data_IF_740024729135
#
_entry.id   IF_740024729135
#
_cell.length_a   1.000
_cell.length_b   1.000
_cell.length_c   1.000
_cell.angle_alpha   90.00
_cell.angle_beta   90.00
_cell.angle_gamma   90.00
#
_symmetry.space_group_name_H-M   'P 1'
#
loop_
_entity.id
_entity.type
_entity.pdbx_description
1 polymer ?
#
# COMPACT_ATOMS: atom_id res chain seq x y z
N UNK A 1 22.39 -11.43 -3.50
CA UNK A 1 21.73 -10.94 -1.92
C UNK A 1 21.28 -9.27 -2.75
N UNK A 2 20.04 -9.95 -2.28
CA UNK A 2 19.13 -8.70 -2.97
C UNK A 2 19.70 -7.30 -2.54
N UNK A 3 19.78 -6.28 -3.10
CA UNK A 3 20.33 -5.21 -2.74
C UNK A 3 19.47 -4.14 -2.05
N UNK A 4 19.03 -3.93 -1.06
CA UNK A 4 17.86 -3.20 -0.16
C UNK A 4 18.39 -1.39 -0.87
N UNK A 5 18.17 -0.80 -1.93
CA UNK A 5 18.61 0.56 -2.74
C UNK A 5 18.22 1.41 -1.32
N UNK A 6 18.91 2.64 -1.77
CA UNK A 6 18.67 3.25 -0.59
C UNK A 6 17.68 4.53 -1.09
N UNK A 7 16.30 4.63 -0.35
CA UNK A 7 15.35 5.72 -0.67
C UNK A 7 15.89 7.57 -0.04
N UNK A 8 15.35 8.33 -1.03
CA UNK A 8 15.96 9.71 -0.04
C UNK A 8 14.66 10.60 -0.64
N UNK A 9 14.04 11.50 0.76
CA UNK A 9 13.37 12.01 0.13
C UNK A 9 13.11 13.14 -0.45
N UNK A 10 14.59 13.86 -0.19
CA UNK A 10 14.83 14.87 -1.15
C UNK A 10 15.41 14.79 -2.30
N UNK A 11 15.59 13.52 -2.83
CA UNK A 11 15.99 12.73 -3.97
C UNK A 11 14.89 12.32 -5.06
N UNK A 12 14.31 11.67 -4.39
CA UNK A 12 13.06 10.79 -4.84
C UNK A 12 11.86 11.07 -4.61
N UNK A 13 11.60 12.01 -3.80
CA UNK A 13 10.01 12.75 -3.47
C UNK A 13 9.13 13.03 -4.78
N UNK A 14 9.50 14.19 -5.70
CA UNK A 14 9.02 14.41 -7.00
C UNK A 14 8.24 13.19 -7.87
N UNK A 15 9.09 12.57 -7.89
CA UNK A 15 8.94 10.72 -8.67
C UNK A 15 7.58 10.41 -7.99
N UNK A 16 8.06 9.74 -6.38
CA UNK A 16 7.26 8.92 -5.64
C UNK A 16 5.69 9.83 -5.82
N UNK A 17 5.79 10.85 -5.52
CA UNK A 17 4.48 11.80 -5.72
C UNK A 17 3.69 11.55 -7.23
N UNK A 18 4.41 11.46 -8.12
CA UNK A 18 4.04 11.29 -9.30
C UNK A 18 3.16 9.69 -9.42
N UNK A 19 4.21 8.75 -8.85
CA UNK A 19 3.67 7.20 -8.77
C UNK A 19 2.37 7.15 -7.87
N UNK A 20 2.52 8.20 -6.80
CA UNK A 20 1.26 8.33 -5.87
C UNK A 20 0.27 8.36 -6.59
N UNK A 21 0.00 9.22 -7.36
CA UNK A 21 -1.14 9.98 -8.01
C UNK A 21 -1.58 8.96 -9.01
N UNK A 22 -0.29 8.47 -9.91
CA UNK A 22 -0.77 7.11 -10.85
C UNK A 22 -1.57 6.28 -9.90
N UNK A 23 -0.92 5.76 -8.64
CA UNK A 23 -1.72 4.68 -7.96
C UNK A 23 -3.30 4.80 -7.77
N UNK A 24 -3.38 6.45 -7.12
CA UNK A 24 -4.56 6.40 -7.01
C UNK A 24 -5.25 6.94 -7.65
N UNK A 25 -5.05 7.31 -9.32
CA UNK A 25 -6.21 7.08 -10.32
C UNK A 25 -6.60 5.59 -10.68
N UNK A 26 -5.98 4.71 -10.72
CA UNK A 26 -5.72 3.17 -10.65
C UNK A 26 -6.64 2.54 -10.10
N UNK A 27 -6.40 3.13 -8.71
CA UNK A 27 -7.25 1.98 -7.15
C UNK A 27 -8.84 3.05 -7.36
N UNK A 28 -8.78 4.51 -7.85
CA UNK A 28 -10.29 5.30 -7.47
C UNK A 28 -11.04 4.36 -9.25
N UNK A 29 -10.21 3.99 -9.81
CA UNK A 29 -11.21 3.33 -11.34
C UNK A 29 -11.16 2.34 -10.64
N UNK A 30 -11.23 1.54 -9.60
CA UNK A 30 -11.41 -0.32 -8.96
C UNK A 30 -12.90 0.68 -8.33
N UNK A 31 -12.22 2.14 -7.11
CA UNK A 31 -13.07 2.09 -6.09
C UNK A 31 -15.00 1.93 -7.03
N UNK A 32 -14.75 2.70 -8.28
CA UNK A 32 -16.04 3.13 -9.14
C UNK A 32 -17.23 1.79 -9.65
N UNK A 33 -16.13 0.89 -10.11
CA UNK A 33 -16.13 -0.46 -10.77
C UNK A 33 -16.63 -1.29 -10.46
N UNK A 34 -15.73 -1.69 -9.14
CA UNK A 34 -15.68 -3.01 -8.85
C UNK A 34 -16.65 -3.37 -7.41
N UNK A 35 -17.36 -4.23 -7.53
CA UNK A 35 -18.16 -4.64 -6.14
C UNK A 35 -17.14 -4.44 -4.85
N UNK A 36 -18.30 -3.92 -3.83
CA UNK A 36 -17.28 -3.90 -2.43
C UNK A 36 -17.20 -5.27 -1.95
N UNK A 37 -15.83 -4.72 -1.46
CA UNK A 37 -15.43 -6.36 -1.21
C UNK A 37 -14.97 -6.06 0.79
N UNK A 38 -15.37 -6.82 1.61
CA UNK A 38 -14.93 -6.54 2.81
C UNK A 38 -13.28 -6.00 2.97
N UNK A 39 -13.32 -4.64 4.21
CA UNK A 39 -11.92 -4.18 4.44
C UNK A 39 -11.53 -4.17 2.99
N UNK A 40 -12.29 -3.35 2.47
CA UNK A 40 -11.93 -2.54 0.87
C UNK A 40 -10.98 -3.32 0.13
N UNK A 41 -10.65 -4.49 0.44
CA UNK A 41 -9.71 -5.24 -0.21
C UNK A 41 -9.69 -5.36 -1.78
N UNK A 42 -10.87 -5.23 -2.09
CA UNK A 42 -11.50 -5.13 -3.95
C UNK A 42 -10.31 -4.16 -4.47
N UNK A 43 -9.81 -2.76 -3.78
CA UNK A 43 -9.28 -1.87 -4.54
C UNK A 43 -7.74 -1.77 -4.33
N UNK A 44 -7.50 -2.31 -3.15
CA UNK A 44 -5.97 -2.38 -3.17
C UNK A 44 -5.46 -2.78 -4.02
N UNK A 45 -4.00 -2.58 -4.68
CA UNK A 45 -3.37 -2.75 -5.66
C UNK A 45 -2.13 -3.71 -5.16
N UNK A 46 -2.15 -4.71 -6.14
CA UNK A 46 -1.44 -6.19 -5.90
C UNK A 46 -0.09 -5.55 -6.32
N UNK A 47 1.45 -5.94 -5.48
CA UNK A 47 3.06 -5.71 -5.69
C UNK A 47 3.20 -7.01 -6.97
N UNK A 48 4.37 -6.87 -7.75
CA UNK A 48 4.26 -8.23 -8.63
C UNK A 48 5.94 -7.73 -9.00
N UNK A 49 6.63 -8.19 -10.17
CA UNK A 49 8.02 -8.65 -10.45
C UNK A 49 8.06 -7.11 -10.88
N UNK A 50 7.13 -6.39 -11.31
CA UNK A 50 7.50 -4.93 -12.65
C UNK A 50 6.50 -3.94 -11.73
N UNK A 51 5.53 -3.98 -10.31
CA UNK A 51 5.23 -2.67 -10.00
C UNK A 51 3.69 -3.18 -9.13
N UNK A 52 2.70 -2.36 -9.51
CA UNK A 52 1.70 -2.32 -8.89
C UNK A 52 0.46 -2.73 -9.52
N UNK A 53 -0.19 -3.74 -9.65
CA UNK A 53 -1.74 -4.28 -10.32
C UNK A 53 -2.65 -3.90 -9.85
N UNK A 54 -4.00 -3.42 -10.63
CA UNK A 54 -5.09 -3.26 -9.91
C UNK A 54 -5.62 -4.67 -10.52
N UNK A 55 -6.57 -5.31 -10.12
CA UNK A 55 -7.32 -6.48 -9.83
C UNK A 55 -8.09 -6.13 -11.10
N UNK A 56 -8.60 -7.34 -11.76
CA UNK A 56 -9.31 -7.28 -12.96
C UNK A 56 -10.70 -6.32 -12.68
N UNK A 57 -11.02 -5.50 -13.89
CA UNK A 57 -12.80 -4.57 -13.75
C UNK A 57 -13.20 -4.92 -14.76
N UNK A 58 -14.82 -5.09 -14.55
CA UNK A 58 -15.63 -5.70 -15.63
C UNK A 58 -16.16 -3.91 -16.17
N UNK A 59 -15.85 -4.59 -17.99
CA UNK A 59 -16.02 -3.35 -18.67
C UNK A 59 -17.55 -2.99 -19.01
N UNK A 60 -18.54 -4.01 -18.42
CA UNK A 60 -20.23 -4.01 -18.83
C UNK A 60 -20.51 -4.55 -19.77
N UNK A 61 -19.38 -5.20 -21.04
CA UNK A 61 -19.98 -5.22 -22.45
C UNK A 61 -19.27 -7.04 -22.72
N UNK A 62 -18.91 -7.83 -21.09
CA UNK A 62 -18.47 -9.05 -21.03
C UNK A 62 -16.83 -9.09 -21.39
N UNK A 63 -15.96 -7.90 -21.66
CA UNK A 63 -14.72 -8.00 -21.29
C UNK A 63 -14.54 -7.23 -19.59
N UNK A 64 -12.95 -7.62 -19.07
CA UNK A 64 -12.44 -7.36 -18.50
C UNK A 64 -11.35 -6.41 -19.18
N UNK A 65 -10.57 -5.63 -17.89
CA UNK A 65 -9.49 -5.11 -18.05
C UNK A 65 -8.53 -4.77 -16.56
N UNK A 66 -7.48 -4.15 -17.10
CA UNK A 66 -6.59 -4.56 -15.62
C UNK A 66 -5.56 -2.90 -16.09
N UNK A 67 -5.13 -2.13 -15.18
CA UNK A 67 -4.19 -1.15 -15.38
C UNK A 67 -3.49 -1.63 -14.09
N UNK A 68 -1.89 -1.67 -14.82
CA UNK A 68 -1.01 -1.89 -13.74
C UNK A 68 0.15 -0.50 -14.06
N UNK A 69 0.53 -0.45 -12.68
CA UNK A 69 1.62 0.75 -12.65
C UNK A 69 3.41 -0.17 -13.00
N UNK A 70 3.45 -0.08 -14.11
CA UNK A 70 4.92 -1.13 -14.62
C UNK A 70 5.92 0.17 -14.14
N UNK A 71 6.65 -0.27 -13.34
CA UNK A 71 7.80 0.27 -13.26
C UNK A 71 9.15 0.49 -14.04
N UNK A 72 9.15 -1.17 -14.35
CA UNK A 72 10.10 -1.45 -15.67
C UNK A 72 9.67 -0.86 -16.91
N UNK A 73 8.64 -0.26 -17.15
CA UNK A 73 8.05 -0.01 -18.67
C UNK A 73 7.95 1.99 -18.09
N UNK A 74 8.22 2.39 -17.26
CA UNK A 74 7.79 3.71 -16.64
C UNK A 74 6.42 3.73 -17.16
N UNK A 75 5.29 3.22 -17.00
CA UNK A 75 4.27 3.31 -17.62
C UNK A 75 2.64 3.14 -16.71
N UNK A 76 1.70 3.46 -16.48
CA UNK A 76 0.65 2.98 -16.39
C UNK A 76 0.01 1.76 -17.81
N UNK A 77 0.07 0.80 -18.03
CA UNK A 77 -0.24 -0.07 -18.80
C UNK A 77 -1.89 -0.73 -18.71
N UNK A 78 -2.60 -0.78 -19.80
CA UNK A 78 -3.49 -1.05 -19.96
C UNK A 78 -3.86 -2.21 -20.33
N UNK A 79 -4.31 -2.97 -20.15
CA UNK A 79 -4.62 -4.37 -20.35
C UNK A 79 -6.39 -5.10 -20.72
N UNK A 80 -6.57 -5.41 -21.40
CA UNK A 80 -8.11 -5.51 -21.82
C UNK A 80 -8.04 -6.92 -22.27
N UNK A 81 -9.54 -7.98 -21.67
CA UNK A 81 -9.53 -9.46 -22.16
C UNK A 81 -9.68 -9.69 -23.87
N UNK A 82 -9.37 -8.89 -24.69
CA UNK A 82 -10.12 -9.03 -25.81
C UNK A 82 -8.01 -8.82 -26.44
N UNK A 83 -7.41 -9.04 -25.96
CA UNK A 83 -5.97 -8.52 -26.21
C UNK A 83 -5.59 -7.31 -26.03
N UNK A 84 -6.10 -6.59 -26.30
CA UNK A 84 -5.70 -5.31 -26.32
C UNK A 84 -4.57 -4.62 -25.55
N UNK A 85 -3.90 -3.83 -25.52
CA UNK A 85 -2.62 -3.02 -24.72
C UNK A 85 -2.34 -1.39 -25.14
N UNK A 86 -2.72 -0.86 -24.23
CA UNK A 86 -2.31 0.52 -24.20
C UNK A 86 -1.02 1.25 -23.53
N UNK A 87 -0.41 1.92 -23.30
CA UNK A 87 0.68 2.66 -22.46
C UNK A 87 0.44 3.94 -22.35
N UNK A 88 0.45 4.24 -20.93
CA UNK A 88 0.45 5.90 -20.77
C UNK A 88 1.69 6.04 -20.02
N UNK A 89 3.02 6.34 -20.04
CA UNK A 89 3.91 6.67 -20.10
C UNK A 89 4.06 7.79 -19.00
N UNK A 90 4.76 7.41 -18.31
CA UNK A 90 5.06 7.86 -16.69
C UNK A 90 6.62 8.77 -17.07
N UNK A 91 6.24 10.51 -16.55
CA UNK A 91 7.62 11.40 -17.58
C UNK A 91 7.29 12.56 -16.48
N UNK A 92 8.43 13.06 -16.52
CA UNK A 92 8.23 14.70 -16.08
C UNK A 92 7.03 15.41 -16.69
N UNK A 93 5.76 16.25 -15.60
CA UNK A 93 5.23 16.78 -16.33
C UNK A 93 3.34 16.69 -14.93
N UNK A 94 2.48 17.14 -15.52
CA UNK A 94 1.14 17.34 -14.64
C UNK A 94 0.40 16.32 -14.48
N UNK A 95 0.09 16.28 -12.93
CA UNK A 95 -1.18 15.29 -12.73
C UNK A 95 -2.26 15.43 -13.80
N UNK A 96 -2.56 16.28 -13.86
CA UNK A 96 -3.40 16.55 -15.16
C UNK A 96 -3.40 15.89 -16.25
N UNK A 97 -2.26 15.50 -17.21
CA UNK A 97 -1.58 15.42 -18.12
C UNK A 97 -1.91 14.05 -18.17
N UNK A 98 -1.35 13.49 -17.09
CA UNK A 98 -1.34 12.32 -16.52
C UNK A 98 -3.09 11.48 -16.69
N UNK A 99 -3.85 12.11 -16.15
CA UNK A 99 -4.85 11.72 -16.07
C UNK A 99 -5.64 12.25 -17.30
N UNK A 100 -5.31 13.39 -17.83
CA UNK A 100 -6.48 13.34 -19.14
C UNK A 100 -6.09 11.74 -20.28
N UNK A 101 -4.35 11.79 -20.31
CA UNK A 101 -4.02 10.35 -21.23
C UNK A 101 -4.91 8.81 -20.96
N UNK A 102 -4.62 8.79 -19.38
CA UNK A 102 -5.69 7.63 -19.15
C UNK A 102 -6.80 7.92 -19.08
N UNK A 103 -7.61 8.99 -18.96
CA UNK A 103 -9.00 8.96 -19.28
C UNK A 103 -9.13 8.91 -21.37
N UNK A 104 -8.50 9.02 -21.90
CA UNK A 104 -8.47 8.89 -23.50
C UNK A 104 -7.94 7.38 -23.76
N UNK A 105 -7.17 6.78 -23.06
CA UNK A 105 -7.18 5.44 -23.88
C UNK A 105 -8.28 4.55 -23.45
N UNK A 106 -8.75 4.84 -22.13
CA UNK A 106 -10.03 3.86 -21.87
C UNK A 106 -11.42 4.63 -22.40
N UNK A 107 -11.57 5.50 -22.94
CA UNK A 107 -12.58 5.91 -23.68
C UNK A 107 -12.23 5.30 -25.41
N UNK A 108 -10.90 5.81 -25.81
CA UNK A 108 -10.78 4.43 -27.01
C UNK A 108 -11.24 3.14 -27.02
N UNK A 109 -11.17 2.52 -25.91
CA UNK A 109 -11.17 1.19 -26.32
C UNK A 109 -12.53 1.01 -25.17
N UNK A 110 -13.48 2.07 -25.28
CA UNK A 110 -15.01 1.97 -25.12
C UNK A 110 -14.87 1.44 -23.63
N UNK A 111 -13.93 1.69 -22.76
CA UNK A 111 -13.78 1.04 -21.15
C UNK A 111 -14.57 2.04 -20.02
N UNK A 112 -14.98 1.96 -19.21
CA UNK A 112 -15.38 2.44 -17.98
C UNK A 112 -14.23 4.06 -17.72
N UNK A 113 -14.75 4.97 -17.63
CA UNK A 113 -13.71 5.95 -17.36
C UNK A 113 -13.65 7.46 -15.90
N UNK A 114 -14.90 6.54 -15.55
CA UNK A 114 -15.77 7.69 -14.79
C UNK A 114 -15.12 7.04 -13.08
N UNK A 115 -14.66 8.33 -12.23
CA UNK A 115 -14.31 8.20 -11.05
C UNK A 115 -14.35 9.64 -10.26
N UNK A 116 -14.23 9.43 -8.93
CA UNK A 116 -14.14 11.00 -8.30
C UNK A 116 -12.69 11.34 -8.00
N UNK A 117 -12.47 11.78 -9.07
CA UNK A 117 -10.93 12.81 -9.38
C UNK A 117 -10.33 13.63 -8.44
N UNK A 118 -11.03 13.39 -6.94
CA UNK A 118 -10.37 13.83 -6.09
C UNK A 118 -9.26 12.91 -5.31
N UNK A 119 -7.97 13.43 -5.10
CA UNK A 119 -7.42 12.67 -4.16
C UNK A 119 -7.68 12.25 -3.31
N UNK A 120 -7.85 10.99 -2.36
CA UNK A 120 -7.42 10.49 -1.26
C UNK A 120 -6.33 10.79 -0.05
N UNK A 121 -6.55 11.08 1.12
CA UNK A 121 -5.24 10.97 1.97
C UNK A 121 -3.81 11.75 2.00
N UNK A 122 -4.56 12.92 1.29
CA UNK A 122 -3.41 13.96 0.43
C UNK A 122 -4.52 15.31 1.00
N UNK A 123 -3.43 15.56 2.09
CA UNK A 123 -4.40 17.24 2.49
C UNK A 123 -4.18 18.59 1.15
N UNK A 124 -4.99 18.91 0.96
CA UNK A 124 -5.78 20.17 0.35
C UNK A 124 -5.58 19.21 -1.22
N UNK A 125 -5.81 18.28 -1.34
CA UNK A 125 -5.42 17.50 -2.67
C UNK A 125 -6.73 18.49 -3.55
N UNK A 126 -5.67 18.88 -4.43
CA UNK A 126 -6.18 18.93 -6.00
C UNK A 126 -7.02 17.95 -7.26
N UNK A 127 -7.88 18.14 -7.55
CA UNK A 127 -8.51 17.60 -8.23
C UNK A 127 -7.67 17.22 -9.13
N UNK A 128 -7.61 15.73 -10.16
CA UNK A 128 -6.30 15.41 -10.74
C UNK A 128 -6.91 16.03 -12.12
N UNK A 129 -7.77 16.42 -12.85
CA UNK A 129 -8.09 17.02 -13.88
C UNK A 129 -7.28 18.85 -13.61
N UNK A 130 -7.28 18.94 -12.73
CA UNK A 130 -6.61 20.65 -12.12
C UNK A 130 -5.43 20.63 -11.24
N UNK A 131 -5.08 19.57 -11.21
CA UNK A 131 -3.31 19.77 -10.97
C UNK A 131 -2.46 19.78 -12.22
N UNK A 132 -2.15 21.19 -12.02
CA UNK A 132 -1.41 21.20 -13.69
C UNK A 132 0.09 21.60 -13.10
N UNK A 133 0.51 21.55 -11.95
CA UNK A 133 1.64 21.72 -11.27
C UNK A 133 3.05 20.39 -12.02
N UNK A 134 4.18 20.91 -12.37
CA UNK A 134 5.10 20.18 -13.16
C UNK A 134 6.00 19.64 -12.12
N UNK A 135 6.28 18.49 -12.12
CA UNK A 135 6.71 17.65 -11.51
C UNK A 135 7.63 16.59 -12.04
N UNK A 136 9.22 16.58 -11.86
CA UNK A 136 10.25 15.90 -12.33
C UNK A 136 9.97 14.49 -12.06
N UNK A 137 10.13 13.76 -13.16
CA UNK A 137 10.28 11.76 -12.81
C UNK A 137 11.39 11.65 -13.23
N UNK A 138 12.40 10.77 -12.62
CA UNK A 138 13.04 10.20 -12.51
C UNK A 138 13.17 8.70 -12.42
N UNK A 139 13.54 8.28 -13.55
CA UNK A 139 13.83 6.43 -13.66
C UNK A 139 14.38 6.15 -12.68
N UNK A 140 15.34 6.03 -12.19
CA UNK A 140 16.41 5.52 -11.44
C UNK A 140 15.44 5.52 -10.17
N UNK A 141 15.23 6.61 -10.01
CA UNK A 141 13.88 6.40 -8.69
C UNK A 141 13.02 5.53 -8.52
N UNK A 142 12.42 5.62 -9.55
CA UNK A 142 11.21 4.96 -10.07
C UNK A 142 11.54 3.38 -10.17
N UNK A 143 12.90 3.16 -10.35
CA UNK A 143 13.35 1.70 -10.14
C UNK A 143 13.99 1.46 -8.91
N UNK A 144 14.78 2.01 -8.12
CA UNK A 144 15.25 1.71 -6.84
C UNK A 144 13.61 1.95 -5.83
N UNK A 145 12.68 2.39 -5.62
CA UNK A 145 11.28 2.30 -5.79
C UNK A 145 11.07 0.51 -5.59
N UNK A 146 10.73 0.18 -6.92
CA UNK A 146 10.42 -1.16 -7.54
C UNK A 146 11.29 -1.90 -6.88
N UNK A 147 12.65 -1.87 -6.70
CA UNK A 147 13.51 -2.66 -5.84
C UNK A 147 13.42 -2.77 -4.69
N UNK A 148 13.03 -1.82 -4.29
CA UNK A 148 12.78 -2.03 -2.43
C UNK A 148 11.55 -2.98 -2.05
N UNK A 149 10.69 -2.77 -3.12
CA UNK A 149 9.54 -3.32 -2.95
C UNK A 149 9.54 -4.87 -3.09
N UNK A 150 10.68 -5.19 -4.08
CA UNK A 150 10.97 -6.88 -4.66
C UNK A 150 11.87 -7.24 -3.38
N UNK A 151 12.63 -6.11 -2.85
CA UNK A 151 13.74 -7.01 -1.96
C UNK A 151 12.22 -6.96 -0.39
N UNK A 152 11.54 -6.52 0.25
CA UNK A 152 10.80 -6.56 1.58
C UNK A 152 9.64 -7.60 0.77
N UNK A 153 9.39 -7.62 0.10
CA UNK A 153 8.29 -8.29 -0.19
C UNK A 153 8.53 -9.87 0.12
N UNK A 154 9.66 -10.61 0.10
CA UNK A 154 9.59 -11.96 0.60
C UNK A 154 9.61 -11.89 2.01
N UNK A 155 9.65 -10.59 3.02
CA UNK A 155 9.85 -10.71 4.36
C UNK A 155 8.48 -10.48 4.39
N UNK A 156 7.79 -9.65 4.22
CA UNK A 156 6.45 -9.70 4.20
C UNK A 156 5.19 -11.49 4.01
N UNK A 157 5.62 -11.61 2.95
CA UNK A 157 4.95 -13.15 2.49
C UNK A 157 5.48 -14.42 3.94
N UNK A 158 6.89 -13.96 4.21
CA UNK A 158 7.19 -14.97 5.43
C UNK A 158 6.11 -14.47 6.80
N UNK A 159 6.31 -13.25 7.32
CA UNK A 159 5.71 -12.68 8.06
C UNK A 159 3.66 -13.25 7.90
N UNK A 160 3.56 -13.04 6.67
CA UNK A 160 1.29 -13.63 6.40
C UNK A 160 1.84 -14.99 6.50
N UNK A 161 2.87 -15.63 6.14
CA UNK A 161 2.27 -17.15 6.07
C UNK A 161 2.58 -18.18 7.18
N UNK A 162 3.37 -17.21 8.66
CA UNK A 162 3.56 -17.43 10.05
C UNK A 162 1.87 -17.77 10.68
N UNK A 163 1.26 -16.78 9.34
CA UNK A 163 -0.58 -16.63 10.31
C UNK A 163 -1.71 -17.70 9.44
N UNK A 164 -2.50 -18.75 10.84
CA UNK A 164 -2.89 -19.55 9.69
C UNK A 164 -4.69 -19.07 10.12
N UNK A 165 -4.80 -17.71 11.34
CA UNK A 165 -5.78 -17.34 10.92
C UNK A 165 -6.25 -16.23 9.73
N UNK A 166 -7.36 -15.31 9.55
CA UNK A 166 -8.04 -14.37 8.53
C UNK A 166 -6.60 -13.71 8.55
N UNK A 167 -6.49 -13.73 7.68
CA UNK A 167 -5.30 -12.22 7.49
C UNK A 167 -5.37 -11.58 5.77
N UNK A 168 -4.95 -10.20 5.62
CA UNK A 168 -4.80 -10.27 4.52
C UNK A 168 -4.43 -10.68 3.34
N UNK A 169 -3.96 -10.02 1.95
CA UNK A 169 -3.04 -10.11 1.39
C UNK A 169 -1.60 -9.54 1.55
N UNK A 170 -0.67 -9.49 0.99
CA UNK A 170 0.39 -8.58 1.11
C UNK A 170 0.10 -7.49 0.34
N UNK A 171 -0.64 -6.71 0.16
CA UNK A 171 -0.83 -5.29 -0.63
C UNK A 171 -0.47 -4.50 -0.46
N UNK A 172 -0.76 -3.13 -1.96
CA UNK A 172 -0.53 -2.39 -1.46
C UNK A 172 -1.81 -0.76 -1.44
N UNK A 173 -2.02 0.04 -0.37
CA UNK A 173 -2.73 1.02 -0.37
C UNK A 173 -2.54 2.00 -0.89
N UNK A 174 -2.93 2.61 -2.26
CA UNK A 174 -2.98 3.62 -3.61
C UNK A 174 -3.34 4.84 -2.77
N UNK A 175 -3.81 4.72 -1.48
CA UNK A 175 -4.14 5.87 -0.89
C UNK A 175 -3.47 6.50 -0.01
N UNK A 176 -2.93 5.90 1.19
CA UNK A 176 -1.78 5.97 1.92
C UNK A 176 -0.67 5.77 1.24
N UNK A 177 -0.52 5.22 0.22
CA UNK A 177 0.60 4.59 -0.94
C UNK A 177 1.88 4.12 -0.04
N UNK A 178 0.88 2.52 1.08
CA UNK A 178 2.15 2.03 1.61
C UNK A 178 1.71 0.50 1.58
N UNK A 179 2.65 -0.47 1.49
CA UNK A 179 2.74 -1.38 1.42
C UNK A 179 2.38 -2.51 2.64
N UNK A 180 1.15 -3.37 2.93
CA UNK A 180 0.91 -3.80 3.86
C UNK A 180 0.00 -4.91 3.99
N UNK A 181 0.13 -5.97 5.53
CA UNK A 181 -0.08 -7.06 5.35
C UNK A 181 -1.05 -6.93 7.19
N UNK A 182 -2.12 -7.56 7.27
CA UNK A 182 -3.18 -7.48 8.26
C UNK A 182 -3.26 -8.58 8.95
N UNK A 183 -3.63 -8.81 10.06
CA UNK A 183 -3.27 -9.79 10.93
C UNK A 183 -4.71 -10.24 11.49
N UNK A 184 -6.03 -10.87 11.91
CA UNK A 184 -7.11 -10.57 12.56
C UNK A 184 -7.25 -12.02 13.89
N UNK A 185 -7.42 -11.26 14.77
CA UNK A 185 -8.06 -12.12 15.92
C UNK A 185 -9.51 -13.43 15.82
N UNK A 186 -10.07 -12.54 14.52
CA UNK A 186 -11.06 -13.17 14.52
C UNK A 186 -12.34 -12.87 14.98
N UNK A 187 -12.03 -11.82 16.06
CA UNK A 187 -12.84 -11.36 17.22
C UNK A 187 -13.82 -9.83 16.46
N UNK A 188 -14.80 -9.36 16.88
CA UNK A 188 -15.39 -7.91 16.59
C UNK A 188 -14.39 -7.29 17.34
N UNK A 189 -14.05 -5.96 16.52
CA UNK A 189 -13.30 -4.65 17.58
C UNK A 189 -14.55 -3.74 17.77
N UNK A 190 -13.97 -3.06 19.03
CA UNK A 190 -15.62 -1.51 19.27
C UNK A 190 -14.97 -0.60 17.90
N UNK A 191 -16.53 -0.54 17.88
CA UNK A 191 -16.36 0.79 16.27
C UNK A 191 -15.53 1.56 16.28
N UNK A 192 -14.75 1.70 15.77
CA UNK A 192 -13.95 2.92 15.12
C UNK A 192 -14.75 4.10 14.92
N UNK A 193 -14.40 5.54 15.76
CA UNK A 193 -14.56 6.73 15.61
C UNK A 193 -14.92 7.14 14.31
N UNK A 194 -14.01 7.12 13.81
CA UNK A 194 -13.78 7.99 12.21
C UNK A 194 -12.50 8.75 12.26
N UNK A 195 -13.07 9.58 11.16
CA UNK A 195 -12.73 11.20 11.58
C UNK A 195 -10.77 10.83 10.72
N UNK A 196 -10.51 9.92 10.23
CA UNK A 196 -9.15 9.54 9.49
C UNK A 196 -9.23 10.71 8.46
N UNK A 197 -8.54 11.70 8.03
CA UNK A 197 -8.41 12.65 7.25
C UNK A 197 -8.22 11.68 5.97
N UNK A 198 -9.28 12.49 5.02
CA UNK A 198 -9.52 12.12 3.72
C UNK A 198 -9.86 10.74 3.20
N UNK A 199 -10.10 9.83 3.92
CA UNK A 199 -10.63 8.79 4.27
C UNK A 199 -12.09 8.26 4.94
N UNK A 200 -13.23 8.06 3.75
CA UNK A 200 -14.56 7.80 4.43
C UNK A 200 -14.69 7.12 5.37
N UNK A 201 -15.20 7.95 6.47
CA UNK A 201 -15.93 7.08 7.90
C UNK A 201 -16.20 5.41 8.03
N UNK A 202 -17.02 5.21 6.75
CA UNK A 202 -17.43 3.72 6.22
C UNK A 202 -16.33 2.66 5.68
N UNK A 203 -15.68 3.47 5.40
CA UNK A 203 -14.40 2.75 5.13
C UNK A 203 -13.55 2.05 6.08
N UNK A 204 -13.24 3.47 7.00
CA UNK A 204 -12.26 3.21 8.34
C UNK A 204 -13.06 2.16 9.36
N UNK A 205 -14.20 2.04 9.42
CA UNK A 205 -15.24 1.44 10.05
C UNK A 205 -15.26 0.13 9.82
N UNK A 206 -15.28 -0.13 8.77
CA UNK A 206 -15.20 -1.14 8.37
C UNK A 206 -14.00 -2.20 8.31
N UNK A 207 -12.87 -1.64 7.84
CA UNK A 207 -11.30 -1.90 7.68
C UNK A 207 -11.03 -2.36 8.99
N UNK A 208 -11.78 -1.43 10.27
CA UNK A 208 -11.29 -2.20 11.85
C UNK A 208 -12.52 -2.45 12.35
N UNK A 209 -13.58 -3.62 11.78
CA UNK A 209 -14.53 -3.94 12.07
C UNK A 209 -14.27 -5.10 13.25
N UNK A 210 -13.31 -5.50 13.04
CA UNK A 210 -12.17 -7.13 13.99
C UNK A 210 -11.17 -6.67 14.48
N UNK A 211 -10.89 -7.14 15.75
CA UNK A 211 -9.20 -6.91 15.73
C UNK A 211 -8.56 -7.25 15.10
N UNK A 212 -7.28 -6.32 15.13
CA UNK A 212 -6.20 -6.01 14.06
C UNK A 212 -4.92 -5.66 14.58
N UNK A 213 -3.93 -6.26 14.35
CA UNK A 213 -2.68 -6.06 14.06
C UNK A 213 -2.47 -6.06 12.44
N UNK A 214 -1.52 -4.93 12.26
CA UNK A 214 -1.25 -4.87 10.66
C UNK A 214 0.44 -4.16 10.91
N UNK A 215 1.28 -4.83 10.01
CA UNK A 215 2.33 -4.38 9.77
C UNK A 215 2.36 -3.93 8.17
N UNK A 216 3.66 -2.58 7.93
CA UNK A 216 3.12 -2.16 6.92
C UNK A 216 5.11 -1.31 6.21
N UNK A 217 4.87 -0.92 5.20
CA UNK A 217 6.13 0.05 4.79
C UNK A 217 5.48 0.92 3.92
N UNK A 218 5.45 2.35 4.62
CA UNK A 218 5.26 3.49 4.07
C UNK A 218 6.56 4.52 3.05
N UNK A 219 6.48 4.67 2.12
CA UNK A 219 7.44 5.14 0.86
C UNK A 219 6.94 6.35 0.52
N UNK A 220 6.21 7.60 1.60
CA UNK A 220 6.19 8.92 1.68
C UNK A 220 5.53 9.49 0.30
N UNK A 221 5.41 9.17 -1.22
CA UNK A 221 4.78 9.23 -2.08
C UNK A 221 4.56 11.23 -2.14
N UNK A 222 3.22 11.33 -2.60
CA UNK A 222 2.63 12.68 -2.35
C UNK A 222 2.98 13.49 -0.94
N UNK A 223 3.08 12.63 0.15
CA UNK A 223 3.56 13.15 1.90
C UNK A 223 5.00 13.08 2.12
N UNK A 224 5.33 14.57 1.41
CA UNK A 224 7.22 14.45 1.95
C UNK A 224 7.42 14.06 3.01
N UNK A 225 7.55 12.49 3.51
CA UNK A 225 8.30 12.36 4.52
C UNK A 225 9.09 10.93 4.30
N UNK A 226 10.49 10.42 5.23
CA UNK A 226 11.25 9.59 5.08
C UNK A 226 10.63 8.38 5.40
N UNK A 227 11.34 7.42 3.82
CA UNK A 227 10.37 5.81 4.23
C UNK A 227 10.56 5.05 5.48
N UNK A 228 9.84 4.43 5.95
CA UNK A 228 9.70 4.13 7.43
C UNK A 228 9.15 2.52 7.41
N UNK A 229 9.28 1.51 7.80
CA UNK A 229 8.19 0.53 8.18
C UNK A 229 7.42 0.53 9.81
N UNK A 230 5.96 0.24 9.47
CA UNK A 230 5.47 0.86 10.59
C UNK A 230 4.39 -0.70 11.71
N UNK A 231 4.10 -0.67 12.77
CA UNK A 231 3.12 -2.18 13.33
C UNK A 231 2.02 -0.57 14.37
N UNK A 232 1.18 -1.66 13.66
CA UNK A 232 0.08 -0.95 15.17
C UNK A 232 -0.73 -2.21 15.34
N UNK A 233 -1.90 -2.15 16.22
CA UNK A 233 -2.98 -2.47 16.65
C UNK A 233 -4.49 -1.60 16.74
N UNK A 234 -5.12 -2.49 16.44
CA UNK A 234 -6.64 -1.50 16.94
C UNK A 234 -7.79 -2.88 17.46
N UNK A 235 -8.46 -2.58 18.27
CA UNK A 235 -7.80 -1.64 19.55
C UNK A 235 -6.46 -1.65 19.62
N UNK A 236 -5.65 -0.50 20.25
CA UNK A 236 -4.87 -0.99 20.98
C UNK A 236 -4.61 -1.50 22.55
N UNK A 237 -4.32 -2.51 22.79
CA UNK A 237 -4.07 -2.80 24.10
C UNK A 237 -3.39 -2.08 24.99
N UNK A 238 -3.82 -2.40 25.92
CA UNK A 238 -3.34 -1.90 27.41
C UNK A 238 -1.81 -2.61 27.53
N UNK A 239 -0.94 -0.92 27.57
CA UNK A 239 0.46 -0.69 27.74
C UNK A 239 1.13 -1.02 26.29
N UNK A 240 0.75 -1.04 25.18
CA UNK A 240 0.88 -1.78 23.78
C UNK A 240 2.06 -0.43 23.80
N UNK A 241 1.40 0.93 23.82
CA UNK A 241 2.78 2.04 23.00
C UNK A 241 4.03 1.84 24.05
N UNK A 242 3.74 1.62 25.37
CA UNK A 242 4.93 1.50 26.04
C UNK A 242 5.85 0.41 26.48
N UNK A 243 5.69 -0.32 25.32
CA UNK A 243 6.75 -1.68 25.54
C UNK A 243 7.94 -1.28 24.45
N UNK A 244 8.58 -2.10 24.58
CA UNK A 244 10.01 -2.19 23.43
C UNK A 244 9.87 -3.15 22.85
N UNK A 245 9.46 -3.40 21.27
CA UNK A 245 9.38 -4.53 20.84
C UNK A 245 10.79 -4.24 20.49
N UNK A 246 11.33 -5.21 19.14
CA UNK A 246 12.77 -5.10 18.76
C UNK A 246 12.76 -4.26 17.35
N UNK A 247 13.80 -3.34 17.50
CA UNK A 247 13.95 -2.19 16.82
C UNK A 247 12.97 -1.25 16.99
N UNK A 248 12.02 -1.39 17.32
CA UNK A 248 10.79 -0.43 17.19
C UNK A 248 10.69 0.76 18.29
N UNK A 249 10.27 1.92 17.42
CA UNK A 249 10.22 3.23 18.55
C UNK A 249 8.99 3.51 18.06
N UNK A 250 8.38 3.79 19.49
CA UNK A 250 6.63 4.51 19.19
C UNK A 250 6.49 5.78 18.57
N UNK A 251 5.97 5.89 17.80
CA UNK A 251 5.57 7.59 17.37
C UNK A 251 4.32 8.24 17.17
N UNK A 252 3.91 8.94 18.54
CA UNK A 252 2.98 9.20 18.95
C UNK A 252 1.89 10.19 18.30
N UNK A 253 2.52 10.75 17.12
CA UNK A 253 1.96 11.18 15.81
C UNK A 253 1.31 10.21 15.20
N UNK A 254 1.84 9.64 14.58
CA UNK A 254 0.98 8.25 13.93
C UNK A 254 0.42 7.47 14.90
N UNK A 255 0.85 6.97 15.92
CA UNK A 255 -0.16 6.47 17.11
C UNK A 255 0.29 4.61 16.70
N UNK A 256 1.74 4.96 16.50
CA UNK A 256 2.23 3.59 15.52
C UNK A 256 3.83 3.05 16.05
N UNK A 257 4.26 2.10 16.02
CA UNK A 257 5.79 1.51 16.07
C UNK A 257 5.93 1.85 14.52
N UNK A 258 6.83 2.45 14.73
CA UNK A 258 8.33 2.71 13.85
C UNK A 258 9.82 2.42 13.73
N UNK A 259 9.98 1.92 12.48
CA UNK A 259 11.36 1.51 12.01
C UNK A 259 11.76 2.08 10.79
N UNK A 260 12.96 3.02 11.35
CA UNK A 260 13.42 3.53 9.73
C UNK A 260 13.16 3.18 9.16
N UNK A 261 13.29 2.86 7.37
CA UNK A 261 13.60 2.35 6.48
C UNK A 261 15.24 2.20 6.53
N UNK A 262 16.07 3.31 6.12
CA UNK A 262 17.55 3.41 6.36
C UNK A 262 18.14 2.42 7.33
N UNK A 263 18.01 2.10 9.14
CA UNK A 263 18.45 1.35 9.54
C UNK A 263 18.22 0.03 8.98
N UNK A 264 17.02 -0.68 8.74
CA UNK A 264 17.11 -1.80 7.84
C UNK A 264 17.84 -2.17 6.70
N UNK A 265 17.89 -1.06 6.10
CA UNK A 265 18.78 -1.23 4.55
C UNK A 265 20.51 -1.21 5.50
N UNK A 266 20.63 -0.44 6.20
CA UNK A 266 22.43 -0.48 7.03
C UNK A 266 22.43 -1.43 7.91
N UNK A 267 21.76 -2.38 7.91
CA UNK A 267 21.93 -3.16 8.85
C UNK A 267 22.35 -4.59 7.81
N UNK A 268 23.20 -5.42 9.45
CA UNK A 268 24.29 -6.48 8.29
C UNK A 268 23.01 -7.54 7.86
N UNK A 269 22.01 -7.86 8.45
CA UNK A 269 20.63 -8.90 7.91
C UNK A 269 19.29 -7.87 7.90
N UNK A 270 19.37 -7.11 6.53
CA UNK A 270 17.67 -6.53 6.51
C UNK A 270 16.65 -7.36 6.77
N UNK A 271 16.69 -8.35 5.88
CA UNK A 271 15.54 -9.36 6.08
C UNK A 271 15.20 -9.52 7.56
N UNK A 272 16.53 -10.13 8.29
CA UNK A 272 16.22 -10.54 10.00
C UNK A 272 15.62 -9.46 10.82
N UNK A 273 16.36 -8.24 10.59
CA UNK A 273 16.07 -6.88 10.56
C UNK A 273 14.39 -6.58 11.16
N UNK A 274 14.05 -6.63 10.04
CA UNK A 274 12.40 -6.40 9.28
C UNK A 274 11.56 -7.73 10.02
N UNK A 275 12.06 -8.52 9.96
CA UNK A 275 11.21 -10.26 10.76
C UNK A 275 11.30 -9.85 12.01
N UNK A 276 11.81 -9.61 13.04
CA UNK A 276 11.79 -9.28 13.85
C UNK A 276 11.34 -7.89 14.20
N UNK A 277 11.41 -6.74 14.06
CA UNK A 277 10.30 -5.91 14.03
C UNK A 277 9.07 -6.53 14.07
N UNK A 278 8.73 -6.76 12.77
CA UNK A 278 7.44 -7.38 12.70
C UNK A 278 6.57 -8.12 13.49
N UNK A 279 7.57 -9.37 13.60
CA UNK A 279 7.13 -10.48 14.70
C UNK A 279 7.06 -10.07 16.05
N UNK A 280 8.50 -9.53 16.51
CA UNK A 280 8.07 -8.56 18.17
C UNK A 280 6.92 -7.27 18.57
N UNK A 281 6.36 -6.54 16.84
CA UNK A 281 5.52 -6.08 17.42
C UNK A 281 3.70 -6.67 17.74
N UNK A 282 3.87 -7.63 16.45
CA UNK A 282 2.68 -8.55 16.43
C UNK A 282 2.80 -9.13 17.64
N UNK A 283 3.33 -10.10 18.35
CA UNK A 283 3.53 -10.90 19.75
C UNK A 283 3.40 -9.70 20.77
N UNK A 284 3.84 -8.38 20.39
CA UNK A 284 3.33 -7.72 21.79
C UNK A 284 1.67 -7.46 21.61
N UNK A 285 0.90 -7.32 20.11
CA UNK A 285 -0.38 -7.28 20.00
C UNK A 285 -1.02 -8.07 20.58
N UNK A 286 -0.82 -9.00 19.67
CA UNK A 286 -1.58 -10.70 20.04
C UNK A 286 -1.58 -10.93 21.70
N UNK A 287 -0.43 -11.06 22.55
CA UNK A 287 -0.48 -11.31 24.09
C UNK A 287 -1.15 -10.52 24.63
N UNK A 288 -1.09 -9.13 24.41
CA UNK A 288 -2.02 -8.21 25.46
C UNK A 288 -3.06 -8.00 24.98
N UNK A 289 -3.58 -8.39 23.61
CA UNK A 289 -5.05 -8.39 23.33
C UNK A 289 -5.20 -10.10 23.53
N UNK A 290 -4.76 -11.04 24.61
CA UNK A 290 -4.89 -11.86 24.55
C UNK A 290 -5.54 -13.04 23.33
N UNK A 291 -4.64 -12.87 21.86
CA UNK A 291 -5.16 -13.52 21.08
C UNK A 291 -4.90 -14.63 21.08
N UNK A 292 -5.86 -16.12 20.80
CA UNK A 292 -5.87 -17.47 20.31
C UNK A 292 -4.51 -17.76 19.71
N UNK A 293 -3.35 -17.50 19.79
CA UNK A 293 -2.29 -17.72 19.34
C UNK A 293 -2.06 -19.34 18.78
N UNK A 294 -2.51 -20.17 19.62
CA UNK A 294 -2.42 -21.74 19.42
C UNK A 294 -3.07 -22.04 17.85
N UNK A 295 -4.70 -21.33 17.85
CA UNK A 295 -5.44 -21.43 16.70
C UNK A 295 -4.75 -20.70 15.94
N UNK A 296 -4.47 -18.92 15.77
CA UNK A 296 -4.31 -18.02 15.22
C UNK A 296 -2.50 -18.70 14.16
N UNK A 297 -2.11 -19.17 14.93
CA UNK A 297 -0.27 -19.16 14.24
C UNK A 297 -0.13 -20.74 13.76
N UNK A 298 0.85 -20.52 12.90
CA UNK A 298 1.34 -22.02 11.91
C UNK A 298 2.87 -22.11 13.16
N UNK A 299 2.90 -23.48 13.01
CA UNK A 299 3.84 -23.96 13.71
C UNK A 299 5.42 -23.44 12.55
N UNK A 300 6.67 -22.62 13.03
CA UNK A 300 7.18 -22.96 12.07
C UNK A 300 7.84 -23.52 11.37
N UNK A 301 7.66 -23.81 10.10
CA UNK A 301 8.15 -25.18 8.95
C UNK A 301 9.77 -24.70 9.23
N UNK A 302 10.43 -25.70 9.05
CA UNK A 302 11.66 -25.36 9.41
C UNK A 302 12.28 -25.22 7.52
N UNK A 303 13.29 -24.75 7.37
CA UNK A 303 13.20 -24.63 5.76
C UNK A 303 13.84 -25.87 4.97
#
# INVERSE_FOLDING_TARGET
MTSWPELSLERDHETLALLHFAAQMIGKLRVAHAPWVNHGWHVALQPNARGLAALPTAAGDGRTFTVTLDLCRHAMVLWVSDGSREEVPLNAGSVAALHKRLIAILHQHGLPSDFNGKPNEIENAIPFAEDTARREYDRDSAERFREALAAMLPVFARFRAGFAGKASPVHFWWGSFDLAVTRFSGRAAPRHPGGVPGLPDRVTREAYSHEVSSAGFWGGGAVAAEPFFYSYAYPEPDGFRAAKPAHATFDETYGEFVLPYADVRESDDPERMLTEFFQSTYDLAADRALWDRAALEREPVAP
#
